data_IF_321782726164
#
_entry.id   IF_321782726164
#
_cell.length_a   1.000
_cell.length_b   1.000
_cell.length_c   1.000
_cell.angle_alpha   90.00
_cell.angle_beta   90.00
_cell.angle_gamma   90.00
#
_symmetry.space_group_name_H-M   'P 1'
#
loop_
_entity.id
_entity.type
_entity.pdbx_description
1 polymer ?
#
# COMPACT_ATOMS: atom_id res chain seq x y z
N UNK A 1 37.91 81.78 -20.51
CA UNK A 1 37.78 81.62 -19.37
C UNK A 1 36.28 81.19 -19.31
N UNK A 2 35.64 79.55 -17.92
CA UNK A 2 34.85 78.91 -17.69
C UNK A 2 33.77 78.58 -18.77
N UNK A 3 33.65 77.44 -18.89
CA UNK A 3 32.46 76.46 -19.37
C UNK A 3 31.69 76.41 -18.16
N UNK A 4 30.47 76.88 -17.99
CA UNK A 4 29.57 77.25 -17.28
C UNK A 4 29.00 75.93 -16.92
N UNK A 5 29.19 75.20 -16.17
CA UNK A 5 28.29 73.99 -15.45
C UNK A 5 26.84 74.14 -15.08
N UNK A 6 25.94 73.58 -16.02
CA UNK A 6 24.07 73.76 -15.45
C UNK A 6 24.46 72.93 -14.77
N UNK A 7 24.19 73.20 -13.06
CA UNK A 7 23.43 72.43 -12.03
C UNK A 7 22.53 72.52 -12.02
N UNK A 8 21.70 73.12 -12.65
CA UNK A 8 20.50 72.75 -12.47
C UNK A 8 19.43 71.49 -12.98
N UNK A 9 19.86 71.04 -14.56
CA UNK A 9 19.68 69.99 -14.96
C UNK A 9 20.04 68.71 -14.52
N UNK A 10 21.10 68.29 -13.68
CA UNK A 10 21.40 67.14 -13.37
C UNK A 10 21.21 66.25 -12.25
N UNK A 11 20.43 66.97 -11.59
CA UNK A 11 19.46 66.75 -10.16
C UNK A 11 18.17 66.20 -10.55
N UNK A 12 17.26 66.86 -11.58
CA UNK A 12 16.01 66.60 -12.13
C UNK A 12 16.59 65.33 -12.74
N UNK A 13 17.54 65.25 -13.98
CA UNK A 13 18.04 63.61 -14.52
C UNK A 13 18.35 62.70 -12.95
N UNK A 14 18.86 62.87 -12.16
CA UNK A 14 19.25 61.94 -11.00
C UNK A 14 17.82 61.22 -10.47
N UNK A 15 17.25 62.00 -10.47
CA UNK A 15 15.39 61.45 -9.09
C UNK A 15 14.56 60.64 -10.87
N UNK A 16 14.68 61.43 -11.94
CA UNK A 16 14.29 60.58 -13.11
C UNK A 16 14.96 59.48 -13.70
N UNK A 17 16.03 59.23 -13.68
CA UNK A 17 16.82 57.59 -13.57
C UNK A 17 16.82 56.97 -11.68
N UNK A 18 16.53 57.60 -11.13
CA UNK A 18 16.13 56.64 -10.24
C UNK A 18 15.03 56.40 -9.76
N UNK A 19 13.52 56.79 -10.44
CA UNK A 19 12.15 56.53 -10.71
C UNK A 19 12.27 55.22 -11.52
N UNK A 20 12.64 55.57 -12.75
CA UNK A 20 12.79 54.87 -13.72
C UNK A 20 13.23 53.26 -12.96
N UNK A 21 14.63 53.39 -12.12
CA UNK A 21 15.15 51.90 -11.72
C UNK A 21 14.06 51.19 -10.37
N UNK A 22 13.63 52.26 -9.96
CA UNK A 22 12.43 51.73 -9.17
C UNK A 22 11.30 51.15 -9.43
N UNK A 23 10.75 52.14 -10.76
CA UNK A 23 9.86 50.82 -11.24
C UNK A 23 9.99 49.64 -11.93
N UNK A 24 11.22 49.48 -12.72
CA UNK A 24 11.98 48.54 -13.24
C UNK A 24 12.19 47.04 -12.39
N UNK A 25 12.88 48.15 -10.88
CA UNK A 25 12.97 46.83 -9.97
C UNK A 25 11.48 46.60 -9.14
N UNK A 26 10.85 47.40 -9.16
CA UNK A 26 8.99 47.11 -8.57
C UNK A 26 8.77 45.80 -9.66
N UNK A 27 8.44 46.13 -10.88
CA UNK A 27 7.84 45.04 -12.29
C UNK A 27 9.25 43.87 -12.05
N UNK A 28 10.40 43.56 -11.42
CA UNK A 28 11.12 42.26 -11.30
C UNK A 28 10.50 41.98 -9.97
N UNK A 29 10.13 42.42 -9.12
CA UNK A 29 9.78 41.99 -7.74
C UNK A 29 8.44 41.46 -8.05
N UNK A 30 7.59 41.56 -8.31
CA UNK A 30 6.39 41.54 -9.22
C UNK A 30 5.90 39.95 -10.11
N UNK A 31 6.99 40.02 -11.08
CA UNK A 31 7.72 39.03 -11.64
C UNK A 31 8.03 37.97 -10.91
N UNK A 32 8.76 38.13 -10.09
CA UNK A 32 9.81 36.82 -9.25
C UNK A 32 8.30 36.44 -8.15
N UNK A 33 7.87 37.41 -7.69
CA UNK A 33 6.60 36.72 -6.81
C UNK A 33 6.00 36.18 -7.37
N UNK A 34 5.38 36.43 -8.66
CA UNK A 34 4.22 35.62 -9.55
C UNK A 34 4.70 34.21 -9.90
N UNK A 35 6.24 34.34 -10.14
CA UNK A 35 6.51 33.07 -10.65
C UNK A 35 6.66 31.75 -9.37
N UNK A 36 7.24 32.37 -8.54
CA UNK A 36 7.63 31.83 -7.18
C UNK A 36 5.89 31.05 -6.49
N UNK A 37 5.15 32.03 -6.51
CA UNK A 37 3.60 31.67 -6.49
C UNK A 37 2.95 30.26 -7.03
N UNK A 38 3.55 30.53 -8.02
CA UNK A 38 3.04 29.12 -9.07
C UNK A 38 4.22 28.12 -9.18
N UNK A 39 5.03 28.36 -8.60
CA UNK A 39 5.61 26.96 -8.37
C UNK A 39 5.47 26.17 -6.96
N UNK A 40 4.82 27.41 -5.74
CA UNK A 40 4.58 27.07 -5.17
C UNK A 40 3.38 26.12 -4.44
N UNK A 41 2.52 26.63 -6.14
CA UNK A 41 1.04 25.77 -5.75
C UNK A 41 1.28 24.86 -6.84
N UNK A 42 2.24 24.74 -7.62
CA UNK A 42 2.67 23.26 -8.56
C UNK A 42 3.32 22.26 -7.36
N UNK A 43 4.35 22.79 -6.18
CA UNK A 43 5.06 21.77 -5.15
C UNK A 43 3.85 21.21 -4.36
N UNK A 44 2.88 22.64 -3.73
CA UNK A 44 1.18 21.88 -3.24
C UNK A 44 0.65 21.08 -3.38
N UNK A 45 0.45 21.12 -4.79
CA UNK A 45 -0.20 20.10 -5.57
C UNK A 45 0.38 18.61 -5.76
N UNK A 46 1.58 18.98 -6.31
CA UNK A 46 2.38 17.21 -6.48
C UNK A 46 2.62 17.00 -5.24
N UNK A 47 2.59 17.53 -3.76
CA UNK A 47 2.54 17.17 -2.36
C UNK A 47 0.89 16.74 -2.08
N UNK A 48 0.37 16.99 -2.69
CA UNK A 48 -0.80 16.76 -2.16
C UNK A 48 -1.39 15.20 -2.83
N UNK A 49 -1.05 15.17 -3.79
CA UNK A 49 -1.07 14.13 -5.13
C UNK A 49 -0.12 12.90 -4.49
N UNK A 50 0.84 13.10 -4.30
CA UNK A 50 1.51 12.30 -3.46
C UNK A 50 1.05 11.20 -2.09
N UNK A 51 0.75 12.60 -1.02
CA UNK A 51 -0.13 11.85 0.45
C UNK A 51 -1.37 11.18 -0.07
N UNK A 52 -2.14 11.94 -1.40
CA UNK A 52 -3.46 11.22 -1.69
C UNK A 52 -3.27 9.98 -2.00
N UNK A 53 -1.73 9.17 -3.07
CA UNK A 53 -1.94 8.04 -2.89
C UNK A 53 -1.11 7.40 -2.03
N UNK A 54 -0.50 7.94 -0.97
CA UNK A 54 0.01 7.60 0.34
C UNK A 54 -1.29 7.08 0.95
N UNK A 55 -1.59 7.40 1.22
CA UNK A 55 -2.87 7.47 2.06
C UNK A 55 -3.75 6.15 1.94
N UNK A 56 -4.16 5.90 0.29
CA UNK A 56 -4.83 4.40 -0.28
C UNK A 56 -4.18 3.56 0.03
N UNK A 57 -2.07 3.67 0.40
CA UNK A 57 -1.84 2.43 0.59
C UNK A 57 -2.17 2.15 2.30
N UNK A 58 -2.15 3.06 2.95
CA UNK A 58 -2.37 3.14 4.24
C UNK A 58 -3.85 2.54 4.81
N UNK A 59 -4.80 3.08 4.02
CA UNK A 59 -5.65 2.11 3.83
C UNK A 59 -6.23 0.79 3.31
N UNK A 60 -5.17 0.30 2.81
CA UNK A 60 -4.89 -1.23 2.30
C UNK A 60 -4.06 -2.40 3.21
N UNK A 61 -3.19 -1.34 4.00
CA UNK A 61 -2.42 -1.48 4.93
C UNK A 61 -3.13 -2.39 6.40
N UNK A 62 -4.18 -1.29 6.62
CA UNK A 62 -5.53 -1.61 7.40
C UNK A 62 -5.95 -2.36 7.30
N UNK A 63 -6.57 -2.28 5.75
CA UNK A 63 -7.69 -3.25 5.19
C UNK A 63 -7.26 -4.99 5.50
N UNK A 64 -5.50 -4.88 5.10
CA UNK A 64 -4.83 -6.50 5.52
C UNK A 64 -4.71 -6.74 7.28
N UNK A 65 -4.66 -5.66 8.12
CA UNK A 65 -4.31 -6.02 9.25
C UNK A 65 -6.01 -6.37 9.65
N UNK A 66 -7.10 -5.15 8.98
CA UNK A 66 -8.60 -5.82 10.06
C UNK A 66 -9.14 -6.87 9.10
N UNK A 67 -8.03 -7.49 8.46
CA UNK A 67 -8.96 -8.95 7.36
C UNK A 67 -8.04 -10.05 8.45
N UNK A 68 -6.96 -9.64 8.97
CA UNK A 68 -5.89 -11.34 9.61
C UNK A 68 -6.95 -10.75 11.00
N UNK A 69 -7.38 -9.78 11.73
CA UNK A 69 -7.96 -9.83 12.97
C UNK A 69 -9.40 -10.43 12.81
N UNK A 70 -10.09 -10.24 11.63
CA UNK A 70 -11.07 -10.65 11.47
C UNK A 70 -11.08 -12.32 11.17
N UNK A 71 -10.01 -12.95 10.43
CA UNK A 71 -9.47 -14.02 10.44
C UNK A 71 -9.60 -14.94 11.88
N UNK A 72 -8.68 -14.30 12.80
CA UNK A 72 -8.41 -14.69 14.32
C UNK A 72 -9.66 -15.02 15.09
N UNK A 73 -10.58 -14.01 14.66
CA UNK A 73 -11.55 -14.35 15.50
C UNK A 73 -12.83 -15.55 15.05
N UNK A 74 -12.71 -15.31 13.62
CA UNK A 74 -13.75 -16.30 12.73
C UNK A 74 -13.12 -18.04 12.94
N UNK A 75 -11.29 -17.81 13.01
CA UNK A 75 -10.87 -18.87 13.37
C UNK A 75 -11.01 -19.54 14.86
N UNK A 76 -11.24 -18.72 15.80
CA UNK A 76 -11.45 -18.91 17.11
C UNK A 76 -12.55 -19.31 17.34
N UNK A 77 -13.38 -19.17 16.84
CA UNK A 77 -15.30 -19.65 16.06
C UNK A 77 -15.63 -20.88 15.78
N UNK A 78 -14.39 -21.06 14.85
CA UNK A 78 -14.85 -22.60 13.60
C UNK A 78 -14.05 -23.44 14.73
N UNK A 79 -13.01 -23.62 15.14
CA UNK A 79 -12.02 -24.50 16.63
C UNK A 79 -12.83 -24.68 17.52
N UNK A 80 -13.57 -23.53 18.05
CA UNK A 80 -14.78 -24.10 18.61
C UNK A 80 -15.77 -25.40 18.48
N UNK A 81 -16.18 -24.82 17.21
CA UNK A 81 -17.45 -25.32 16.53
C UNK A 81 -16.87 -26.97 16.39
N UNK A 82 -15.78 -26.83 15.74
CA UNK A 82 -14.96 -28.24 15.10
C UNK A 82 -15.15 -28.93 16.91
N UNK A 83 -14.37 -28.40 17.92
CA UNK A 83 -14.00 -29.31 19.01
C UNK A 83 -15.64 -29.54 19.79
N UNK A 84 -16.44 -29.27 19.24
CA UNK A 84 -18.11 -29.09 20.03
C UNK A 84 -18.41 -30.60 18.79
N UNK A 85 -17.99 -30.55 17.95
CA UNK A 85 -18.35 -31.55 16.67
C UNK A 85 -19.47 -30.85 15.83
N UNK A 86 -19.57 -29.63 15.60
CA UNK A 86 -20.47 -29.08 15.07
C UNK A 86 -19.64 -27.86 13.74
N UNK A 87 -19.64 -29.46 12.68
CA UNK A 87 -18.91 -28.76 11.34
C UNK A 87 -19.52 -27.70 10.31
N UNK A 88 -21.05 -27.29 10.49
CA UNK A 88 -21.90 -26.80 10.31
C UNK A 88 -21.83 -24.87 10.94
N UNK A 89 -21.38 -25.08 11.82
CA UNK A 89 -21.29 -23.55 12.22
C UNK A 89 -19.58 -23.07 12.42
N UNK A 90 -18.95 -23.76 11.48
CA UNK A 90 -17.37 -23.60 11.53
C UNK A 90 -17.53 -22.45 10.67
N UNK A 91 -18.64 -22.07 10.00
CA UNK A 91 -18.79 -20.69 8.58
C UNK A 91 -17.47 -21.28 7.82
N UNK A 92 -17.62 -22.53 7.25
CA UNK A 92 -16.44 -23.17 5.84
C UNK A 92 -17.06 -23.90 5.20
N UNK A 93 -17.32 -23.23 3.88
CA UNK A 93 -17.70 -24.19 2.90
C UNK A 93 -17.46 -25.74 2.84
N UNK A 94 -18.60 -26.15 2.71
CA UNK A 94 -18.84 -27.75 3.28
C UNK A 94 -17.62 -28.91 2.59
N UNK A 95 -17.14 -28.78 1.41
CA UNK A 95 -16.06 -29.15 0.93
C UNK A 95 -14.78 -29.32 2.30
N UNK A 96 -14.15 -28.11 2.34
CA UNK A 96 -13.56 -28.07 3.38
C UNK A 96 -13.58 -29.12 4.94
N UNK A 97 -15.00 -28.72 5.68
CA UNK A 97 -15.48 -29.07 6.64
C UNK A 97 -15.39 -30.69 6.61
N UNK A 98 -16.19 -31.05 5.74
CA UNK A 98 -15.78 -32.71 5.21
C UNK A 98 -14.48 -33.50 5.80
N UNK A 99 -13.41 -32.23 4.75
CA UNK A 99 -12.06 -33.00 4.37
C UNK A 99 -11.51 -32.63 5.90
N UNK A 100 -11.77 -31.65 6.59
CA UNK A 100 -10.93 -31.54 8.09
C UNK A 100 -11.43 -32.83 9.16
N UNK A 101 -12.85 -32.88 8.91
CA UNK A 101 -13.52 -33.56 9.54
C UNK A 101 -12.90 -35.06 9.56
N UNK A 102 -12.87 -35.91 7.79
CA UNK A 102 -12.07 -36.97 7.71
C UNK A 102 -10.91 -37.16 8.07
N UNK A 103 -10.27 -35.74 7.93
CA UNK A 103 -8.20 -35.73 8.31
C UNK A 103 -8.86 -35.99 10.15
N UNK A 104 -9.56 -35.84 10.99
CA UNK A 104 -9.83 -35.80 12.38
C UNK A 104 -9.89 -37.21 12.75
N UNK A 105 -10.75 -38.00 11.86
CA UNK A 105 -11.33 -39.07 11.70
C UNK A 105 -10.15 -40.02 11.95
N UNK A 106 -9.72 -40.06 10.85
CA UNK A 106 -7.98 -40.67 9.79
C UNK A 106 -6.75 -40.60 11.31
N UNK A 107 -6.71 -39.52 11.79
CA UNK A 107 -5.71 -39.64 13.19
C UNK A 107 -6.33 -40.52 14.58
N UNK A 108 -5.58 -41.44 14.41
CA UNK A 108 -5.70 -42.90 15.65
C UNK A 108 -4.81 -41.79 16.97
N UNK A 109 -5.36 -41.75 18.17
CA UNK A 109 -5.01 -41.56 19.07
C UNK A 109 -4.91 -39.88 19.52
N UNK A 110 -5.12 -39.73 20.85
CA UNK A 110 -5.60 -38.18 21.17
C UNK A 110 -4.40 -37.20 21.48
N UNK A 111 -2.62 -37.62 21.15
CA UNK A 111 -1.45 -36.69 21.27
C UNK A 111 -1.84 -36.17 19.52
N UNK A 112 -2.16 -37.01 18.58
CA UNK A 112 -1.88 -36.69 17.27
C UNK A 112 -3.31 -35.64 16.43
N UNK A 113 -4.66 -35.63 17.08
CA UNK A 113 -5.79 -35.13 16.92
C UNK A 113 -5.37 -33.55 17.87
N UNK A 114 -4.85 -33.36 19.13
CA UNK A 114 -4.39 -32.09 19.79
C UNK A 114 -3.20 -32.14 18.78
N UNK A 115 -2.17 -32.26 18.29
CA UNK A 115 -0.77 -31.15 17.68
C UNK A 115 -1.52 -30.80 16.28
N UNK A 116 -2.76 -31.99 15.47
CA UNK A 116 -3.60 -31.41 14.57
C UNK A 116 -4.55 -30.05 14.78
N UNK A 117 -4.96 -29.95 16.04
CA UNK A 117 -5.75 -29.13 16.51
C UNK A 117 -5.19 -27.62 16.68
N UNK A 118 -4.09 -27.78 17.49
CA UNK A 118 -2.51 -26.60 17.35
C UNK A 118 -2.36 -26.04 16.20
N UNK A 119 -2.22 -26.83 15.09
CA UNK A 119 -1.72 -26.47 14.02
C UNK A 119 -3.06 -25.66 12.92
N UNK A 120 -4.34 -26.30 13.08
CA UNK A 120 -4.99 -25.76 12.64
C UNK A 120 -5.51 -24.07 12.58
N UNK A 121 -5.71 -23.89 13.80
CA UNK A 121 -5.44 -22.25 13.91
C UNK A 121 -4.95 -21.19 13.23
N UNK A 122 -3.49 -21.43 12.99
CA UNK A 122 -3.35 -20.06 11.84
C UNK A 122 -3.46 -20.95 10.55
N UNK A 123 -3.53 -22.05 10.05
CA UNK A 123 -3.96 -22.89 9.20
C UNK A 123 -5.31 -22.11 8.43
N UNK A 124 -6.24 -22.04 9.50
CA UNK A 124 -7.76 -21.38 9.35
C UNK A 124 -7.66 -19.44 9.16
N UNK A 125 -6.89 -19.24 10.33
CA UNK A 125 -6.37 -17.39 10.06
C UNK A 125 -6.17 -16.87 8.43
N UNK A 126 -5.02 -18.25 8.13
CA UNK A 126 -4.91 -17.64 6.99
C UNK A 126 -6.19 -17.81 6.05
N UNK A 127 -6.70 -19.12 5.77
CA UNK A 127 -7.85 -19.05 4.96
C UNK A 127 -8.73 -17.86 5.15
N UNK A 128 -9.37 -17.54 6.45
CA UNK A 128 -10.23 -16.49 6.06
C UNK A 128 -9.94 -14.57 6.19
N UNK A 129 -8.45 -14.69 6.52
CA UNK A 129 -8.01 -13.51 5.97
C UNK A 129 -7.55 -13.38 4.18
N UNK A 130 -7.17 -14.85 3.99
CA UNK A 130 -6.92 -14.22 2.60
C UNK A 130 -8.12 -13.91 1.90
N UNK A 131 -9.61 -15.08 2.08
CA UNK A 131 -11.22 -14.73 1.63
C UNK A 131 -11.17 -13.20 2.00
N UNK A 132 -10.91 -12.68 2.67
CA UNK A 132 -11.51 -11.19 3.16
C UNK A 132 -10.62 -10.35 2.52
N UNK A 133 -9.82 -9.91 2.64
CA UNK A 133 -8.36 -9.58 1.29
C UNK A 133 -9.45 -9.52 -0.17
N UNK A 134 -9.44 -11.15 -0.64
CA UNK A 134 -10.40 -11.12 -1.52
C UNK A 134 -11.16 -10.39 -1.97
N UNK A 135 -11.92 -10.00 -1.44
CA UNK A 135 -13.90 -9.51 -0.95
C UNK A 135 -13.19 -7.95 -1.16
N UNK A 136 -12.49 -8.01 0.17
CA UNK A 136 -12.52 -6.39 0.58
C UNK A 136 -11.93 -5.75 -0.78
N UNK A 137 -10.59 -6.41 -1.54
CA UNK A 137 -10.23 -6.15 -2.93
C UNK A 137 -9.89 -6.27 -4.13
N UNK A 138 -10.69 -6.68 -4.65
CA UNK A 138 -10.56 -7.27 -5.96
C UNK A 138 -9.86 -7.25 -6.91
N UNK A 139 -9.14 -7.83 -7.51
CA UNK A 139 -8.25 -8.25 -8.14
C UNK A 139 -6.74 -7.63 -7.26
N UNK A 140 -6.61 -7.97 -5.72
CA UNK A 140 -4.89 -7.91 -5.14
C UNK A 140 -4.90 -9.23 -5.83
N UNK A 141 -3.65 -9.64 -6.03
CA UNK A 141 -2.97 -10.64 -5.92
C UNK A 141 -2.40 -11.50 -4.80
N UNK A 142 -3.16 -12.04 -4.27
CA UNK A 142 -2.87 -13.15 -3.02
C UNK A 142 -2.15 -14.02 -3.75
N UNK A 143 -1.06 -14.44 -3.55
CA UNK A 143 -0.39 -15.33 -4.27
C UNK A 143 0.82 -16.16 -2.71
N UNK A 144 0.36 -17.34 -2.77
CA UNK A 144 0.68 -18.17 -1.97
C UNK A 144 1.59 -19.06 -3.10
N UNK A 145 2.66 -20.26 -2.29
CA UNK A 145 3.34 -21.15 -2.89
C UNK A 145 2.18 -22.29 -3.37
N UNK A 146 2.26 -22.80 -4.47
CA UNK A 146 1.75 -23.90 -5.23
C UNK A 146 1.12 -24.79 -4.53
N UNK A 147 0.95 -24.89 -3.05
CA UNK A 147 0.48 -25.83 -2.03
C UNK A 147 -1.05 -25.81 -1.54
N UNK A 148 -1.34 -24.27 -2.03
CA UNK A 148 -2.37 -23.35 -1.63
C UNK A 148 -3.51 -23.60 -2.44
N UNK A 149 -3.83 -24.12 -3.86
CA UNK A 149 -4.35 -23.93 -4.69
C UNK A 149 -5.70 -24.58 -4.75
N UNK A 150 -5.64 -25.45 -3.89
CA UNK A 150 -6.86 -26.79 -3.04
C UNK A 150 -7.28 -26.55 -2.38
N UNK A 151 -6.52 -25.51 -1.22
CA UNK A 151 -6.64 -25.40 0.33
C UNK A 151 -6.41 -26.54 0.96
N UNK A 152 -5.10 -27.64 0.11
CA UNK A 152 -4.78 -28.42 0.64
C UNK A 152 -3.70 -28.25 2.35
N UNK A 153 -3.70 -27.55 2.52
CA UNK A 153 -2.35 -26.81 3.67
C UNK A 153 -4.02 -27.30 4.99
N UNK A 154 -4.89 -27.05 4.89
CA UNK A 154 -5.51 -27.01 5.75
C UNK A 154 -5.89 -28.32 6.23
N UNK A 155 -5.74 -29.37 5.51
CA UNK A 155 -5.84 -30.76 6.32
C UNK A 155 -4.66 -31.69 6.01
N UNK A 156 -3.37 -30.57 5.54
CA UNK A 156 -2.43 -31.56 5.43
C UNK A 156 -1.86 -31.31 7.18
N UNK A 157 -1.47 -33.03 7.87
CA UNK A 157 -0.74 -33.25 8.52
C UNK A 157 1.11 -32.58 8.88
N UNK A 158 1.65 -32.17 7.68
CA UNK A 158 3.17 -31.87 7.38
C UNK A 158 3.04 -30.47 8.10
N UNK A 159 3.80 -29.95 8.17
CA UNK A 159 3.99 -29.15 8.76
C UNK A 159 4.13 -28.34 7.26
N UNK A 160 3.32 -26.81 7.42
CA UNK A 160 3.60 -26.27 6.19
C UNK A 160 3.68 -24.28 6.71
N UNK A 161 4.57 -23.86 5.53
CA UNK A 161 5.01 -22.47 6.14
C UNK A 161 3.75 -21.50 5.51
N UNK A 162 3.28 -20.70 6.33
CA UNK A 162 2.08 -19.85 6.59
C UNK A 162 2.41 -18.87 5.87
N UNK A 163 2.54 -18.79 4.55
CA UNK A 163 2.56 -17.13 4.13
C UNK A 163 2.28 -17.19 2.80
N UNK A 164 1.91 -15.57 2.76
CA UNK A 164 0.95 -15.22 1.39
C UNK A 164 1.14 -13.99 1.50
N UNK A 165 1.29 -12.82 0.00
CA UNK A 165 2.04 -12.10 -0.70
C UNK A 165 0.19 -11.55 -0.73
N UNK A 166 -0.06 -10.22 -0.16
CA UNK A 166 -1.39 -9.41 -0.78
C UNK A 166 -0.77 -7.79 -1.59
N UNK A 167 -1.01 -8.17 -2.82
CA UNK A 167 -0.06 -7.29 -4.05
C UNK A 167 -1.48 -6.56 -4.65
N UNK A 168 -1.06 -4.56 -4.54
CA UNK A 168 -1.91 -4.22 -5.09
C UNK A 168 -1.61 -2.56 -5.71
N UNK A 169 -2.07 -2.45 -6.93
CA UNK A 169 -1.34 -1.09 -7.64
C UNK A 169 -1.99 -0.32 -7.81
N UNK A 170 -1.96 1.15 -7.44
CA UNK A 170 -3.42 1.96 -6.86
C UNK A 170 -2.72 3.07 -8.60
N UNK A 171 -4.01 3.98 -8.82
CA UNK A 171 -3.41 4.07 -10.31
C UNK A 171 -4.38 5.86 -10.08
N UNK A 172 -3.36 6.61 -9.82
CA UNK A 172 -3.77 8.00 -10.01
C UNK A 172 -3.34 9.25 -11.17
N UNK A 173 -4.42 9.53 -12.27
CA UNK A 173 -4.09 10.52 -12.95
C UNK A 173 -3.74 11.86 -12.19
N UNK A 174 -2.97 12.52 -12.82
CA UNK A 174 -2.43 13.86 -12.53
C UNK A 174 -2.06 14.59 -13.43
N UNK A 175 -2.34 16.24 -14.46
CA UNK A 175 -1.94 16.82 -15.21
C UNK A 175 -1.69 16.44 -16.27
N UNK A 176 -1.96 15.36 -16.35
CA UNK A 176 -2.19 13.81 -17.88
C UNK A 176 -1.04 12.58 -17.62
N UNK A 177 -0.06 12.59 -16.37
CA UNK A 177 0.35 11.91 -16.08
C UNK A 177 -0.01 11.10 -15.48
N UNK A 178 0.15 10.24 -15.54
CA UNK A 178 -0.14 8.44 -14.37
C UNK A 178 0.91 8.30 -13.44
N UNK A 179 0.19 7.84 -12.14
CA UNK A 179 1.25 7.83 -11.03
C UNK A 179 0.86 6.85 -10.20
N UNK A 180 1.34 5.99 -9.80
CA UNK A 180 1.75 4.59 -9.62
C UNK A 180 1.63 4.85 -7.70
N UNK A 181 1.40 3.70 -7.37
CA UNK A 181 1.50 3.05 -6.04
C UNK A 181 1.73 1.37 -5.69
N UNK A 182 2.71 1.23 -5.97
CA UNK A 182 2.88 -0.62 -5.40
C UNK A 182 2.91 -1.20 -4.25
N UNK A 183 1.55 -1.49 -2.92
CA UNK A 183 2.03 -2.29 -2.41
C UNK A 183 2.10 -3.76 -2.15
N UNK A 184 2.98 -4.16 -1.49
CA UNK A 184 2.76 -5.61 -1.31
C UNK A 184 3.36 -5.76 0.20
N UNK A 185 2.63 -6.85 0.74
CA UNK A 185 2.22 -6.95 2.31
C UNK A 185 2.25 -8.24 2.43
N UNK A 186 2.93 -9.00 2.79
CA UNK A 186 3.43 -10.49 3.39
C UNK A 186 2.31 -10.90 4.62
N UNK A 187 2.03 -11.55 4.67
CA UNK A 187 1.15 -12.14 5.80
C UNK A 187 2.03 -13.48 6.20
N UNK A 188 2.60 -13.63 7.53
CA UNK A 188 3.67 -14.78 7.66
C UNK A 188 2.93 -15.34 9.18
N UNK A 189 2.98 -16.24 9.31
CA UNK A 189 2.75 -17.09 10.50
C UNK A 189 1.89 -16.33 12.14
N UNK A 190 0.62 -16.89 11.78
CA UNK A 190 -0.64 -15.73 12.82
C UNK A 190 -0.90 -16.38 13.94
N UNK A 191 0.37 -16.37 14.29
CA UNK A 191 -0.19 -17.05 15.44
C UNK A 191 -0.62 -16.15 17.01
N UNK A 192 -1.53 -16.18 17.65
CA UNK A 192 -2.57 -15.62 18.70
C UNK A 192 -1.71 -14.58 19.47
N UNK A 193 -0.17 -14.72 20.01
CA UNK A 193 0.48 -14.13 20.69
C UNK A 193 1.15 -12.97 19.81
N UNK A 194 1.30 -13.52 18.61
CA UNK A 194 1.82 -11.85 17.81
C UNK A 194 1.54 -10.64 17.82
N UNK A 195 1.85 -9.93 17.20
CA UNK A 195 0.81 -8.60 16.95
C UNK A 195 0.97 -8.75 15.07
N UNK A 196 0.02 -7.48 15.17
CA UNK A 196 -0.50 -7.44 14.06
C UNK A 196 1.12 -7.19 12.60
N UNK A 197 1.57 -6.36 13.22
CA UNK A 197 3.02 -5.38 12.41
C UNK A 197 4.19 -6.95 12.59
N UNK A 198 4.00 -7.61 13.31
CA UNK A 198 5.12 -9.06 13.63
C UNK A 198 4.42 -10.37 12.42
N UNK A 199 3.10 -9.96 12.44
CA UNK A 199 2.28 -11.13 11.22
C UNK A 199 2.83 -10.12 9.65
N UNK A 200 2.27 -9.25 9.49
CA UNK A 200 2.02 -8.75 8.77
C UNK A 200 3.53 -7.35 8.10
N UNK A 201 4.61 -8.19 7.32
CA UNK A 201 5.51 -7.33 6.57
C UNK A 201 5.07 -6.52 5.28
N UNK A 202 5.70 -5.29 4.99
CA UNK A 202 5.58 -4.79 4.15
C UNK A 202 7.09 -4.72 3.04
N UNK A 203 6.57 -5.57 2.00
CA UNK A 203 7.68 -5.76 0.96
C UNK A 203 7.90 -5.40 -0.18
N UNK A 204 7.02 -4.02 -0.38
CA UNK A 204 7.37 -3.00 -0.98
C UNK A 204 6.20 -2.02 -0.72
N UNK A 205 7.13 -0.80 -0.81
CA UNK A 205 6.24 0.52 -1.12
C UNK A 205 6.58 1.46 -1.29
N UNK A 206 6.34 1.27 -3.38
CA UNK A 206 6.69 1.94 -4.43
C UNK A 206 5.94 2.37 -5.23
N UNK A 207 6.73 4.17 -4.80
CA UNK A 207 5.58 5.49 -5.90
C UNK A 207 6.73 5.02 -7.61
N UNK A 208 5.55 5.35 -8.28
CA UNK A 208 6.21 5.91 -9.76
C UNK A 208 5.65 6.00 -10.17
N UNK A 209 5.78 7.12 -11.20
CA UNK A 209 5.29 8.31 -12.15
C UNK A 209 6.18 7.79 -13.60
N UNK A 210 5.50 7.77 -15.10
CA UNK A 210 5.19 8.13 -16.15
C UNK A 210 6.96 8.53 -16.69
N UNK A 211 7.58 8.32 -17.02
CA UNK A 211 8.33 9.22 -17.55
C UNK A 211 8.26 10.46 -18.25
N UNK A 212 8.42 11.19 -17.99
CA UNK A 212 8.38 12.38 -19.01
C UNK A 212 8.44 12.86 -20.19
N UNK A 213 9.33 11.89 -20.49
CA UNK A 213 10.10 11.73 -22.15
C UNK A 213 9.26 11.43 -22.98
N UNK A 214 8.70 12.04 -23.67
CA UNK A 214 8.04 11.37 -25.44
C UNK A 214 8.68 10.48 -25.94
N UNK A 215 8.98 9.39 -26.15
CA UNK A 215 9.30 8.18 -27.07
C UNK A 215 11.04 7.70 -26.49
N UNK A 216 10.79 7.46 -24.96
CA UNK A 216 11.93 6.60 -24.54
C UNK A 216 12.26 5.28 -25.21
N UNK A 217 13.00 5.51 -25.98
CA UNK A 217 13.61 4.00 -26.60
C UNK A 217 14.83 3.00 -25.80
N UNK A 218 14.97 4.17 -24.83
CA UNK A 218 16.09 3.38 -23.63
C UNK A 218 15.07 3.23 -22.45
N UNK A 219 14.84 2.18 -21.71
CA UNK A 219 14.61 2.24 -20.16
C UNK A 219 15.83 2.44 -19.10
N UNK A 220 15.55 3.74 -18.78
CA UNK A 220 16.45 4.62 -17.96
C UNK A 220 16.19 3.98 -16.49
N UNK A 221 15.06 3.71 -16.46
CA UNK A 221 13.74 3.77 -15.31
C UNK A 221 13.35 1.89 -15.41
N UNK A 222 14.29 1.12 -14.22
CA UNK A 222 13.76 -0.50 -14.61
C UNK A 222 12.32 -0.17 -13.97
N UNK A 223 11.47 -0.89 -13.98
CA UNK A 223 10.46 -0.95 -13.45
C UNK A 223 9.14 -0.14 -14.69
N UNK A 224 8.40 -0.69 -15.40
CA UNK A 224 7.21 -0.41 -15.67
C UNK A 224 6.63 -1.71 -14.60
N UNK A 225 5.90 -1.75 -14.00
CA UNK A 225 4.95 -2.68 -12.87
C UNK A 225 4.66 -3.50 -14.39
N UNK A 226 4.33 -4.54 -14.61
CA UNK A 226 3.98 -5.64 -15.08
C UNK A 226 2.27 -6.13 -14.37
#
# INVERSE_FOLDING_TARGET
MKWLTSNRGSSSILVALVLIILVVFGVLAVATSSANLRLAMKHAETVKTYYNLDSEGERFLNGVYNSVQQGREKASAALRAITEGDFSGAGLPANIAEMIRATLGSLSGSGARQRYMEELYPKLVMYYAMSAITEAYPGCVASMAGDYLENAHLYSTVPVDLHFIAGKTFILEHEGSLRYLNVRIEVSDPDKEKNLEDICAVLEWRMWQEPFEYRNELDLWEGRPE
#
